data_IF_677174032329
#
_entry.id   IF_677174032329
#
_cell.length_a   1.000
_cell.length_b   1.000
_cell.length_c   1.000
_cell.angle_alpha   90.00
_cell.angle_beta   90.00
_cell.angle_gamma   90.00
#
_symmetry.space_group_name_H-M   'P 1'
#
loop_
_entity.id
_entity.type
_entity.pdbx_description
1 polymer ?
#
# COMPACT_ATOMS: atom_id res chain seq x y z
N UNK A 1 -6.69 25.52 2.77
CA UNK A 1 -7.49 24.44 2.20
C UNK A 1 -8.30 23.62 3.11
N UNK A 2 -9.66 23.38 2.87
CA UNK A 2 -11.05 22.58 3.20
C UNK A 2 -9.85 21.02 3.52
N UNK A 3 -9.40 20.66 4.01
CA UNK A 3 -8.80 19.59 3.91
C UNK A 3 -9.56 18.37 5.17
N UNK A 4 -10.22 17.45 5.77
CA UNK A 4 -9.93 16.95 6.94
C UNK A 4 -9.73 15.21 6.65
N UNK A 5 -8.87 15.28 5.76
CA UNK A 5 -8.49 13.73 6.08
C UNK A 5 -7.04 14.23 4.68
N UNK A 6 -6.02 13.65 5.51
CA UNK A 6 -4.73 13.06 4.93
C UNK A 6 -4.20 11.78 4.77
N UNK A 7 -4.30 11.29 3.82
CA UNK A 7 -3.93 9.85 3.24
C UNK A 7 -1.96 10.33 3.10
N UNK A 8 -1.51 9.14 3.69
CA UNK A 8 -0.04 9.34 3.63
C UNK A 8 0.54 8.43 3.09
N UNK A 9 1.69 8.69 2.30
CA UNK A 9 2.77 7.00 2.54
C UNK A 9 3.79 7.47 3.51
N UNK A 10 4.54 6.07 3.85
CA UNK A 10 5.22 6.58 4.96
C UNK A 10 6.74 6.71 4.67
N UNK A 11 7.62 5.23 4.03
CA UNK A 11 8.71 5.59 3.92
C UNK A 11 9.37 6.80 2.48
N UNK A 12 10.31 7.18 2.70
CA UNK A 12 10.60 8.60 1.62
C UNK A 12 9.50 9.60 2.00
N UNK A 13 8.22 9.68 2.51
CA UNK A 13 7.67 11.07 2.57
C UNK A 13 7.42 11.54 3.87
N UNK A 14 7.34 10.52 5.02
CA UNK A 14 7.41 11.17 6.94
C UNK A 14 8.62 10.76 7.37
N UNK A 15 9.35 9.79 7.19
CA UNK A 15 10.56 9.28 6.78
C UNK A 15 11.35 8.84 6.64
N UNK A 16 12.79 8.41 6.35
CA UNK A 16 13.67 7.35 5.85
C UNK A 16 14.37 6.53 7.27
N UNK A 17 14.14 5.06 7.02
CA UNK A 17 14.85 4.22 8.25
C UNK A 17 13.93 4.59 9.40
N UNK A 18 14.79 5.04 10.33
CA UNK A 18 14.36 4.89 11.58
C UNK A 18 14.45 6.92 11.86
N UNK A 19 14.29 7.49 10.76
CA UNK A 19 14.83 8.95 11.12
C UNK A 19 13.44 9.76 10.14
N UNK A 20 12.64 10.57 11.51
CA UNK A 20 11.98 11.38 10.66
C UNK A 20 12.66 12.39 9.78
N UNK A 21 11.91 12.68 8.96
CA UNK A 21 12.20 13.92 8.35
C UNK A 21 12.35 15.57 9.14
N UNK A 22 13.04 16.75 8.98
CA UNK A 22 12.20 17.80 9.57
C UNK A 22 11.20 18.24 9.23
N UNK A 23 10.53 18.79 10.92
CA UNK A 23 9.04 19.59 9.96
C UNK A 23 7.88 18.18 10.42
N UNK A 24 8.27 16.76 10.02
CA UNK A 24 7.30 16.19 9.98
C UNK A 24 5.86 16.10 11.75
N UNK A 25 7.05 15.86 12.95
CA UNK A 25 6.51 16.18 14.05
C UNK A 25 5.61 17.25 14.06
N UNK A 26 5.94 18.70 13.43
CA UNK A 26 5.40 20.02 13.95
C UNK A 26 3.84 19.87 12.90
N UNK A 27 4.16 18.80 11.67
CA UNK A 27 3.11 18.73 10.56
C UNK A 27 2.04 17.79 11.24
N UNK A 28 2.16 16.78 12.06
CA UNK A 28 1.04 15.96 12.90
C UNK A 28 0.29 16.80 13.92
N UNK A 29 1.12 17.40 14.49
CA UNK A 29 0.92 18.35 16.10
C UNK A 29 -0.53 19.34 15.33
N UNK A 30 -0.03 20.03 13.75
CA UNK A 30 -0.65 21.05 12.89
C UNK A 30 -1.88 20.38 12.74
N UNK A 31 -2.06 19.12 12.47
CA UNK A 31 -3.08 18.29 11.89
C UNK A 31 -4.15 18.14 12.91
N UNK A 32 -3.41 17.57 14.35
CA UNK A 32 -4.18 17.85 15.61
C UNK A 32 -5.04 18.94 16.51
N UNK A 33 -4.35 20.55 16.08
CA UNK A 33 -4.65 21.61 16.25
C UNK A 33 -5.73 21.66 15.39
N UNK A 34 -5.65 21.31 14.04
CA UNK A 34 -7.37 21.39 12.86
C UNK A 34 -8.16 20.80 12.60
N UNK A 35 -8.21 19.68 13.71
CA UNK A 35 -9.61 18.50 13.27
C UNK A 35 -9.14 17.92 12.20
N UNK A 36 -7.49 18.11 11.79
CA UNK A 36 -7.26 17.29 10.38
C UNK A 36 -6.85 16.02 10.44
N UNK A 37 -7.57 14.96 10.82
CA UNK A 37 -7.21 13.32 10.18
C UNK A 37 -6.31 12.87 9.79
N UNK A 38 -5.68 11.49 9.81
CA UNK A 38 -4.26 11.31 8.87
C UNK A 38 -4.52 10.08 9.20
N UNK A 39 -4.32 9.73 7.71
CA UNK A 39 -3.86 7.97 7.63
C UNK A 39 -2.65 7.30 6.74
N UNK A 40 -1.97 6.62 7.44
CA UNK A 40 -0.83 6.16 6.25
C UNK A 40 -1.42 4.80 5.75
N UNK A 41 -1.17 5.01 4.51
CA UNK A 41 -1.64 3.67 3.24
C UNK A 41 -0.04 3.19 3.16
N UNK A 42 -0.17 1.74 3.45
CA UNK A 42 1.35 1.27 3.15
C UNK A 42 0.74 -0.42 2.03
N UNK A 43 1.61 -0.05 1.21
CA UNK A 43 1.39 -1.77 0.07
C UNK A 43 2.30 -2.58 0.82
N UNK A 44 2.69 -2.48 1.82
CA UNK A 44 3.89 -3.32 2.41
C UNK A 44 3.20 -4.42 3.36
N UNK A 45 2.51 -5.70 2.72
CA UNK A 45 2.04 -6.20 3.80
C UNK A 45 2.77 -7.64 4.52
N UNK A 46 4.04 -7.30 4.81
CA UNK A 46 4.85 -8.02 5.38
C UNK A 46 5.10 -7.98 6.90
N UNK A 47 4.42 -6.83 7.39
CA UNK A 47 4.41 -6.98 8.91
C UNK A 47 3.09 -6.12 9.17
N UNK A 48 2.66 -6.18 10.52
CA UNK A 48 1.59 -5.88 11.33
C UNK A 48 1.03 -4.69 11.36
N UNK A 49 0.23 -3.83 11.58
CA UNK A 49 -0.56 -2.61 11.83
C UNK A 49 0.61 -2.56 13.53
N UNK A 50 0.67 -3.11 14.55
CA UNK A 50 0.97 -3.11 15.61
C UNK A 50 2.54 -2.46 15.30
N UNK A 51 3.08 -3.50 14.26
CA UNK A 51 4.54 -2.76 14.57
C UNK A 51 4.82 -1.56 13.79
N UNK A 52 4.10 -0.78 12.30
CA UNK A 52 3.74 0.56 12.44
C UNK A 52 3.28 1.23 13.71
N UNK A 53 2.68 0.81 14.50
CA UNK A 53 2.07 1.70 15.53
C UNK A 53 3.39 1.94 16.71
N UNK A 54 4.32 1.16 16.70
CA UNK A 54 5.34 1.43 17.49
C UNK A 54 6.54 1.59 16.95
N UNK A 55 6.39 1.46 15.21
CA UNK A 55 7.38 2.58 15.12
C UNK A 55 7.44 3.77 14.96
N UNK A 56 6.28 4.41 14.52
CA UNK A 56 5.87 6.08 14.48
C UNK A 56 5.76 6.39 15.86
N UNK A 57 4.94 5.80 16.96
CA UNK A 57 5.53 6.15 18.37
C UNK A 57 6.83 6.32 18.48
N UNK A 58 7.78 5.31 18.68
CA UNK A 58 9.04 5.30 19.08
C UNK A 58 9.75 6.67 18.09
N UNK A 59 9.31 6.57 16.95
CA UNK A 59 9.72 8.47 15.99
C UNK A 59 9.30 9.28 16.70
N UNK A 60 8.07 9.90 18.01
CA UNK A 60 7.64 11.04 18.09
C UNK A 60 6.28 11.34 17.49
N UNK A 61 5.64 10.16 17.55
CA UNK A 61 4.65 11.20 16.23
C UNK A 61 3.60 10.22 17.22
N UNK A 62 2.38 11.15 17.66
CA UNK A 62 0.94 10.10 18.40
C UNK A 62 -0.09 9.43 17.15
N UNK A 63 -0.40 7.91 17.73
CA UNK A 63 -0.71 7.63 16.28
C UNK A 63 -1.63 6.12 17.27
N UNK A 64 -2.33 5.69 16.41
CA UNK A 64 -3.37 3.93 16.44
C UNK A 64 -3.02 3.11 15.71
N UNK A 65 -3.83 2.04 15.40
CA UNK A 65 -4.42 1.23 14.20
C UNK A 65 -5.01 1.83 13.54
N UNK A 66 -6.03 2.75 14.25
CA UNK A 66 -6.90 3.37 13.28
C UNK A 66 -6.21 4.27 12.45
N UNK A 67 -4.76 4.79 12.63
CA UNK A 67 -4.13 5.47 11.50
C UNK A 67 -3.61 4.92 10.50
N UNK A 68 -3.47 3.55 10.47
CA UNK A 68 -2.84 3.12 9.31
C UNK A 68 -4.12 2.18 8.48
N UNK A 69 -4.20 1.91 7.54
CA UNK A 69 -4.69 1.30 6.36
C UNK A 69 -3.93 0.76 5.10
N UNK A 70 -3.25 -0.83 5.66
CA UNK A 70 -2.86 -1.33 4.36
C UNK A 70 -3.57 -2.34 3.56
N UNK A 71 -2.88 -2.73 2.75
CA UNK A 71 -3.17 -3.71 1.67
C UNK A 71 -3.62 -5.08 1.68
N UNK A 72 -2.99 -5.33 3.46
CA UNK A 72 -3.80 -6.73 3.66
C UNK A 72 -5.13 -6.01 4.12
N UNK A 73 -5.68 -5.19 4.84
CA UNK A 73 -7.20 -4.71 4.92
C UNK A 73 -7.74 -4.76 3.95
N UNK A 74 -7.10 -4.03 2.85
CA UNK A 74 -7.95 -3.84 1.56
C UNK A 74 -8.38 -5.32 0.73
N UNK A 75 -7.33 -5.88 1.05
CA UNK A 75 -7.68 -7.37 0.60
C UNK A 75 -8.43 -8.08 1.00
N UNK A 76 -8.35 -8.15 2.39
CA UNK A 76 -9.95 -8.88 3.13
C UNK A 76 -10.89 -8.58 2.74
N UNK A 77 -10.96 -7.17 2.94
CA UNK A 77 -12.42 -6.21 2.09
C UNK A 77 -12.89 -6.86 0.97
N UNK A 78 -11.91 -6.79 -0.19
CA UNK A 78 -11.93 -6.98 -1.22
C UNK A 78 -12.89 -8.60 -1.61
N UNK A 79 -11.67 -9.75 -0.62
CA UNK A 79 -11.99 -10.69 -1.15
C UNK A 79 -13.40 -11.00 -0.58
N UNK A 80 -13.87 -10.37 1.14
CA UNK A 80 -14.98 -11.08 1.78
C UNK A 80 -16.05 -10.15 0.33
N UNK A 81 -16.24 -8.96 -0.31
CA UNK A 81 -17.27 -8.19 -1.17
C UNK A 81 -17.53 -9.21 -1.95
N UNK A 82 -16.28 -9.94 -2.43
CA UNK A 82 -16.70 -10.74 -3.60
C UNK A 82 -17.16 -12.50 -3.01
N UNK A 83 -17.48 -12.73 -2.12
CA UNK A 83 -17.52 -13.73 -1.25
C UNK A 83 -17.20 -15.29 -1.71
N UNK A 84 -15.83 -15.01 -1.93
CA UNK A 84 -14.38 -15.64 -1.92
C UNK A 84 -14.82 -16.32 -0.34
N UNK A 85 -14.18 -17.81 -0.33
CA UNK A 85 -13.93 -18.53 0.48
C UNK A 85 -12.92 -19.21 0.98
N UNK A 86 -12.59 -19.72 -0.86
CA UNK A 86 -11.28 -20.47 -0.18
C UNK A 86 -9.85 -20.22 -1.13
N UNK A 87 -8.83 -19.50 -0.86
CA UNK A 87 -7.96 -18.76 -1.33
C UNK A 87 -6.42 -19.62 -0.97
N UNK A 88 -5.89 -19.63 -2.16
CA UNK A 88 -4.17 -19.82 -1.99
C UNK A 88 -3.10 -19.07 -1.83
N UNK A 89 -2.10 -18.42 -1.19
CA UNK A 89 -1.65 -17.65 -0.55
C UNK A 89 -0.40 -17.76 -1.04
N UNK A 90 0.67 -16.98 -1.73
CA UNK A 90 2.07 -16.76 -1.98
C UNK A 90 2.28 -15.87 -1.40
N UNK A 91 3.03 -15.23 0.48
CA UNK A 91 3.22 -14.49 1.08
C UNK A 91 3.69 -15.31 2.07
N UNK A 92 4.23 -14.22 3.10
CA UNK A 92 4.94 -14.89 4.45
C UNK A 92 3.90 -15.09 5.21
N UNK A 93 4.66 -16.13 6.09
CA UNK A 93 3.88 -16.84 7.17
C UNK A 93 2.86 -16.42 7.94
N UNK A 94 3.34 -14.62 8.26
CA UNK A 94 2.23 -14.20 9.08
C UNK A 94 1.22 -13.82 8.41
N UNK A 95 1.02 -12.65 7.08
CA UNK A 95 -0.02 -12.97 6.16
C UNK A 95 -0.60 -14.13 6.13
N UNK A 96 -0.35 -14.90 5.50
CA UNK A 96 -1.66 -16.23 5.74
C UNK A 96 -1.84 -16.55 7.04
N UNK A 97 -1.29 -16.26 8.25
CA UNK A 97 -1.84 -16.43 9.35
C UNK A 97 -3.03 -15.58 9.54
N UNK A 98 -2.93 -14.56 8.69
CA UNK A 98 -3.72 -13.41 9.22
C UNK A 98 -5.09 -13.57 8.28
N UNK A 99 -4.62 -13.97 6.89
CA UNK A 99 -5.88 -14.81 6.28
C UNK A 99 -6.60 -15.79 6.29
N UNK A 100 -5.99 -16.69 7.37
CA UNK A 100 -6.65 -17.82 8.12
C UNK A 100 -7.53 -17.46 9.12
N UNK A 101 -7.83 -16.54 9.46
CA UNK A 101 -8.82 -16.02 10.25
C UNK A 101 -10.03 -15.57 9.48
N UNK A 102 -10.09 -15.29 8.51
CA UNK A 102 -11.00 -14.93 7.36
C UNK A 102 -11.42 -15.85 5.93
N UNK A 103 -10.66 -16.62 5.99
CA UNK A 103 -10.88 -17.66 4.41
C UNK A 103 -10.96 -18.94 4.80
N UNK A 104 -10.79 -19.71 4.53
CA UNK A 104 -9.70 -21.21 3.84
C UNK A 104 -8.85 -21.40 3.09
N UNK A 105 -7.41 -20.99 3.76
CA UNK A 105 -5.90 -20.94 2.81
C UNK A 105 -5.94 -21.99 2.79
N UNK A 106 -5.31 -22.43 1.50
CA UNK A 106 -4.75 -23.73 0.98
C UNK A 106 -2.96 -23.97 1.23
N UNK A 107 -2.38 -25.03 2.16
CA UNK A 107 -1.02 -24.65 2.73
C UNK A 107 -0.35 -25.55 1.43
N UNK A 108 -0.86 -26.31 0.64
CA UNK A 108 -0.10 -26.88 0.01
C UNK A 108 -1.17 -27.29 -1.46
N UNK A 109 -0.52 -27.35 -2.29
CA UNK A 109 -1.17 -28.03 -3.84
C UNK A 109 -1.74 -29.42 -3.93
N UNK A 110 -3.19 -29.36 -3.85
CA UNK A 110 -4.24 -30.10 -3.78
C UNK A 110 -4.62 -30.23 -5.50
N UNK A 111 -4.14 -31.52 -6.05
CA UNK A 111 -5.09 -31.29 -7.66
C UNK A 111 -6.67 -31.86 -7.58
N UNK A 112 -7.23 -31.96 -6.73
CA UNK A 112 -8.55 -32.12 -6.40
C UNK A 112 -9.37 -31.22 -5.91
N UNK A 113 -8.29 -30.17 -5.36
CA UNK A 113 -9.19 -28.30 -5.30
C UNK A 113 -8.33 -27.79 -5.89
N UNK A 114 -9.58 -26.20 -6.34
CA UNK A 114 -9.30 -25.09 -6.91
C UNK A 114 -9.47 -24.00 -6.36
N UNK A 115 -8.87 -23.53 -5.79
CA UNK A 115 -9.18 -22.22 -4.95
C UNK A 115 -9.78 -21.10 -6.12
N UNK A 116 -10.84 -20.70 -5.28
CA UNK A 116 -11.39 -19.50 -5.95
C UNK A 116 -10.56 -18.37 -6.25
N UNK A 117 -9.64 -17.97 -5.54
CA UNK A 117 -8.18 -17.40 -5.90
C UNK A 117 -6.89 -17.20 -5.23
N UNK A 118 -5.97 -17.30 -6.62
CA UNK A 118 -4.63 -17.04 -5.71
C UNK A 118 -3.79 -15.89 -5.39
N UNK A 119 -3.74 -15.17 -4.29
CA UNK A 119 -3.25 -14.17 -3.45
C UNK A 119 -1.88 -13.83 -3.42
N UNK A 120 -1.64 -13.53 -4.55
CA UNK A 120 0.02 -12.88 -4.25
C UNK A 120 0.77 -11.83 -3.17
N UNK A 121 1.75 -12.16 -2.46
CA UNK A 121 2.03 -10.67 -1.35
C UNK A 121 3.22 -10.32 -2.05
N UNK A 122 3.68 -9.81 -1.21
CA UNK A 122 5.36 -9.98 -0.47
C UNK A 122 5.75 -10.90 0.46
N UNK A 123 6.98 -11.76 -0.47
CA UNK A 123 7.02 -13.23 0.37
C UNK A 123 8.99 -13.02 0.28
N UNK A 124 9.01 -13.15 1.56
CA UNK A 124 10.79 -13.63 1.75
C UNK A 124 11.19 -15.11 2.63
N UNK A 125 9.82 -15.55 2.13
CA UNK A 125 10.11 -17.27 2.76
C UNK A 125 9.73 -18.28 1.52
N UNK A 126 9.56 -17.46 -0.08
CA UNK A 126 9.21 -18.16 -0.75
C UNK A 126 10.09 -19.36 -0.82
N UNK A 127 9.18 -20.32 -1.31
CA UNK A 127 9.98 -21.91 -1.86
C UNK A 127 9.56 -21.85 -3.18
N UNK A 128 10.28 -22.54 -4.09
CA UNK A 128 9.97 -23.21 -5.52
C UNK A 128 8.67 -23.80 -5.57
N UNK A 129 8.13 -24.62 -4.57
CA UNK A 129 6.83 -25.46 -4.73
C UNK A 129 5.79 -24.79 -4.21
N UNK A 130 5.74 -23.86 -3.47
CA UNK A 130 4.39 -22.78 -3.35
C UNK A 130 4.23 -22.16 -4.79
N UNK A 131 5.22 -21.43 -5.34
CA UNK A 131 5.52 -20.83 -6.78
C UNK A 131 4.90 -21.61 -7.81
N UNK A 132 5.46 -22.46 -7.78
CA UNK A 132 4.98 -23.76 -8.68
C UNK A 132 3.45 -24.26 -8.53
N UNK A 133 3.00 -24.18 -7.42
CA UNK A 133 1.43 -24.47 -7.30
C UNK A 133 0.86 -23.29 -7.42
N UNK A 134 1.16 -22.07 -7.09
CA UNK A 134 0.61 -20.69 -7.72
C UNK A 134 -0.08 -20.92 -8.89
N UNK A 135 1.03 -21.26 -9.68
CA UNK A 135 1.09 -20.99 -11.38
C UNK A 135 0.43 -22.53 -11.96
N UNK A 136 -0.12 -23.20 -11.31
CA UNK A 136 -0.69 -24.53 -11.43
C UNK A 136 -1.92 -24.15 -11.13
N UNK A 137 -2.45 -23.61 -10.15
CA UNK A 137 -4.22 -22.92 -9.44
C UNK A 137 -4.07 -21.96 -10.78
N UNK A 138 -3.63 -21.17 -11.13
CA UNK A 138 -4.10 -20.03 -11.81
C UNK A 138 -4.64 -20.68 -13.27
N UNK A 139 -3.80 -21.67 -13.82
CA UNK A 139 -3.45 -22.12 -15.15
C UNK A 139 -4.84 -23.20 -14.98
N UNK A 140 -5.64 -23.30 -14.12
CA UNK A 140 -6.98 -24.53 -13.92
C UNK A 140 -8.02 -23.03 -13.42
N UNK A 141 -7.43 -21.76 -13.34
CA UNK A 141 -8.78 -21.07 -13.49
C UNK A 141 -9.10 -20.32 -12.23
N UNK A 142 -8.23 -20.51 -11.52
CA UNK A 142 -8.38 -19.53 -10.30
C UNK A 142 -8.27 -18.02 -10.41
N UNK A 143 -8.85 -17.24 -10.09
CA UNK A 143 -8.30 -15.69 -9.93
C UNK A 143 -6.70 -15.34 -9.72
N UNK A 144 -5.94 -14.57 -10.48
CA UNK A 144 -4.79 -13.94 -10.12
C UNK A 144 -5.09 -12.59 -9.60
N UNK A 145 -4.76 -12.61 -7.78
CA UNK A 145 -5.41 -11.23 -7.42
C UNK A 145 -3.77 -10.81 -6.66
N UNK A 146 -3.48 -9.96 -6.82
CA UNK A 146 -1.90 -9.08 -5.22
C UNK A 146 -2.14 -8.61 -5.16
N UNK A 147 -1.49 -8.31 -3.31
CA UNK A 147 -1.83 -7.30 -2.77
C UNK A 147 -1.08 -5.54 -3.82
N UNK A 148 0.05 -5.77 -4.24
CA UNK A 148 0.40 -4.70 -4.63
C UNK A 148 1.73 -4.89 -5.71
N UNK A 149 1.50 -3.98 -6.73
CA UNK A 149 2.36 -3.90 -7.74
C UNK A 149 4.19 -3.81 -8.04
N UNK A 150 4.73 -3.49 -6.21
CA UNK A 150 5.60 -3.19 -6.73
C UNK A 150 6.79 -3.89 -7.14
N UNK A 151 7.45 -3.75 -7.83
CA UNK A 151 8.91 -4.83 -8.26
C UNK A 151 9.71 -4.77 -7.34
N UNK A 152 10.05 -4.89 -6.49
CA UNK A 152 11.54 -4.40 -5.72
C UNK A 152 11.09 -3.36 -4.36
N UNK A 153 11.33 -4.10 -3.10
CA UNK A 153 11.48 -3.23 -2.16
C UNK A 153 12.75 -2.73 -1.10
N UNK A 154 13.03 -1.65 -1.59
CA UNK A 154 14.33 -0.90 -0.86
C UNK A 154 14.64 -1.48 0.66
N UNK A 155 16.08 -1.58 0.64
CA UNK A 155 16.70 -2.07 1.86
C UNK A 155 17.40 -1.09 2.15
N UNK A 156 18.57 -1.26 2.91
CA UNK A 156 19.54 -0.40 3.45
C UNK A 156 20.62 -0.43 2.72
N UNK A 157 21.57 0.93 2.62
CA UNK A 157 22.92 1.13 1.53
C UNK A 157 22.01 0.98 -0.06
N UNK A 158 21.23 1.43 -0.02
CA UNK A 158 20.58 1.68 -1.49
C UNK A 158 20.73 0.29 -2.23
N UNK A 159 20.21 -0.83 -1.65
CA UNK A 159 20.14 -2.26 -2.11
C UNK A 159 18.44 -2.14 -2.36
N UNK A 160 18.49 -3.38 -3.39
CA UNK A 160 16.54 -3.87 -3.55
C UNK A 160 16.76 -5.45 -3.23
N UNK A 161 15.27 -6.02 -3.07
CA UNK A 161 14.68 -7.24 -3.02
C UNK A 161 13.78 -7.27 -3.82
N UNK A 162 13.65 -8.38 -4.58
CA UNK A 162 12.52 -8.42 -5.05
C UNK A 162 10.74 -8.35 -4.38
N UNK A 163 10.05 -7.74 -4.77
CA UNK A 163 8.32 -7.42 -4.32
C UNK A 163 7.42 -8.70 -4.65
N UNK A 164 6.27 -8.06 -4.44
CA UNK A 164 5.21 -8.61 -4.82
C UNK A 164 4.83 -8.54 -6.51
N UNK A 165 5.08 -7.55 -6.91
CA UNK A 165 4.73 -7.03 -8.26
C UNK A 165 5.81 -8.14 -8.75
N UNK A 166 7.27 -8.19 -8.44
CA UNK A 166 8.19 -8.74 -9.29
C UNK A 166 7.73 -10.26 -9.11
N UNK A 167 7.33 -10.65 -7.88
CA UNK A 167 6.60 -12.49 -8.30
C UNK A 167 5.58 -12.36 -9.22
N UNK A 168 4.62 -10.99 -9.25
CA UNK A 168 3.55 -11.59 -10.19
C UNK A 168 4.29 -11.30 -11.48
N UNK A 169 5.57 -10.76 -11.63
CA UNK A 169 5.84 -10.96 -13.30
C UNK A 169 6.20 -12.21 -13.85
N UNK A 170 6.94 -12.76 -12.75
CA UNK A 170 7.28 -14.16 -12.86
C UNK A 170 6.09 -15.27 -13.04
N UNK A 171 5.59 -15.27 -12.26
CA UNK A 171 4.03 -15.95 -12.47
C UNK A 171 3.34 -15.32 -13.82
N UNK A 172 3.10 -14.35 -13.95
CA UNK A 172 2.34 -14.24 -15.41
C UNK A 172 3.56 -14.73 -16.92
N UNK A 173 4.50 -14.50 -16.73
CA UNK A 173 5.66 -14.83 -17.45
C UNK A 173 4.98 -16.72 -17.61
N UNK A 174 4.81 -17.12 -16.69
CA UNK A 174 4.61 -18.63 -16.64
C UNK A 174 3.01 -19.32 -16.70
N UNK A 175 2.00 -18.20 -16.88
CA UNK A 175 0.76 -18.74 -16.89
C UNK A 175 0.19 -17.99 -18.10
N UNK A 176 0.60 -17.07 -18.63
CA UNK A 176 -0.08 -16.07 -19.66
C UNK A 176 -1.01 -15.50 -19.22
N UNK A 177 -1.62 -15.11 -17.38
CA UNK A 177 -2.08 -14.45 -16.82
C UNK A 177 -1.59 -13.02 -16.09
N UNK A 178 -1.99 -11.77 -16.07
CA UNK A 178 -2.10 -10.87 -15.34
C UNK A 178 -3.07 -10.85 -14.05
N UNK A 179 -2.19 -10.24 -12.57
CA UNK A 179 -2.94 -10.35 -11.81
C UNK A 179 -3.56 -8.72 -11.69
N UNK A 180 -5.03 -9.18 -10.95
CA UNK A 180 -5.80 -7.79 -10.54
C UNK A 180 -5.09 -7.80 -9.16
N UNK A 181 -4.06 -6.35 -9.25
CA UNK A 181 -3.42 -5.49 -8.05
C UNK A 181 -5.02 -4.84 -7.15
N UNK A 182 -4.65 -4.66 -5.94
CA UNK A 182 -5.46 -4.34 -5.04
C UNK A 182 -4.92 -3.20 -3.79
N UNK A 183 -3.38 -3.41 -3.93
CA UNK A 183 -2.78 -1.96 -3.66
C UNK A 183 -2.62 -0.32 -4.62
N UNK A 184 -1.73 0.26 -3.89
CA UNK A 184 -1.53 1.76 -4.79
C UNK A 184 -0.89 1.31 -6.15
N UNK A 185 -1.19 1.62 -6.79
CA UNK A 185 -1.60 3.23 -7.45
C UNK A 185 -3.67 2.80 -7.93
N UNK A 186 -3.92 1.42 -7.02
CA UNK A 186 -5.43 1.17 -7.64
C UNK A 186 -5.87 2.13 -6.41
N UNK A 187 -7.02 2.98 -6.51
CA UNK A 187 -8.37 3.31 -5.30
C UNK A 187 -8.24 3.22 -4.82
N UNK A 188 -8.73 1.44 -4.41
CA UNK A 188 -9.52 1.07 -3.81
C UNK A 188 -9.06 1.51 -2.23
N UNK A 189 -8.36 1.49 -2.11
CA UNK A 189 -7.50 1.82 -0.65
C UNK A 189 -8.05 3.06 0.03
N UNK A 190 -8.02 4.16 -1.12
CA UNK A 190 -8.57 5.57 -0.86
C UNK A 190 -9.84 5.18 -0.27
N UNK A 191 -10.52 5.20 -1.56
CA UNK A 191 -12.16 4.51 -1.40
C UNK A 191 -12.30 4.66 0.07
N UNK A 192 -11.76 2.98 0.36
CA UNK A 192 -12.42 2.64 1.74
C UNK A 192 -11.49 3.29 3.24
N UNK A 193 -11.11 4.22 2.82
CA UNK A 193 -10.58 5.22 3.92
C UNK A 193 -11.49 6.15 4.28
N UNK A 194 -11.76 6.92 3.08
CA UNK A 194 -12.71 7.67 2.93
C UNK A 194 -14.15 7.33 3.16
N UNK A 195 -14.52 6.09 2.96
CA UNK A 195 -15.79 5.53 3.60
C UNK A 195 -15.69 5.43 5.36
N UNK A 196 -14.60 5.15 5.46
CA UNK A 196 -14.14 4.81 6.83
C UNK A 196 -14.60 6.20 7.92
N UNK A 197 -14.10 7.05 7.16
CA UNK A 197 -13.64 8.47 7.53
C UNK A 197 -15.35 9.60 7.36
N UNK A 198 -15.48 9.10 6.54
CA UNK A 198 -17.33 9.94 6.22
C UNK A 198 -16.45 11.21 5.18
N UNK A 199 -15.77 11.65 4.57
CA UNK A 199 -15.42 12.24 4.27
C UNK A 199 -15.44 12.16 2.34
N UNK A 200 -15.66 13.63 1.88
CA UNK A 200 -15.42 13.68 0.24
C UNK A 200 -14.40 13.44 -0.03
N UNK A 201 -14.20 13.34 -1.70
CA UNK A 201 -12.67 14.03 -2.09
C UNK A 201 -12.24 15.17 -2.30
N UNK A 202 -12.95 16.10 -2.29
CA UNK A 202 -12.50 17.26 -1.90
C UNK A 202 -12.16 17.73 -0.81
N UNK A 203 -12.40 16.75 0.37
CA UNK A 203 -12.52 17.03 1.61
C UNK A 203 -11.04 16.22 1.73
N UNK A 204 -10.29 15.02 0.67
CA UNK A 204 -9.53 14.36 0.84
C UNK A 204 -8.06 14.54 0.11
N UNK A 205 -7.07 14.44 0.62
CA UNK A 205 -5.72 14.86 0.16
C UNK A 205 -4.87 13.40 0.18
N UNK A 206 -3.80 13.02 -0.64
CA UNK A 206 -2.81 11.81 -1.14
C UNK A 206 -1.49 12.63 -0.85
N UNK A 207 -0.55 12.47 0.03
CA UNK A 207 1.02 12.79 0.04
C UNK A 207 1.97 11.73 -0.05
N UNK A 208 3.00 11.80 -1.18
CA UNK A 208 3.95 10.32 -1.41
C UNK A 208 4.75 10.76 -1.82
N UNK A 209 5.66 10.15 -2.47
CA UNK A 209 7.05 10.71 -2.83
C UNK A 209 7.45 9.71 -4.20
N UNK A 210 6.34 8.40 -4.57
CA UNK A 210 6.53 7.83 -5.13
C UNK A 210 5.03 8.02 -6.65
N UNK A 211 5.98 8.41 -7.59
CA UNK A 211 4.90 8.60 -8.62
C UNK A 211 3.83 7.43 -8.99
N UNK A 212 4.59 6.52 -9.64
CA UNK A 212 3.69 5.65 -9.74
C UNK A 212 2.70 4.59 -8.83
N UNK A 213 2.92 4.95 -7.49
CA UNK A 213 2.28 4.06 -6.61
C UNK A 213 1.18 5.38 -5.63
N UNK A 214 2.00 6.32 -5.58
CA UNK A 214 0.90 7.33 -4.22
C UNK A 214 0.33 8.48 -5.13
N UNK A 215 0.85 9.02 -6.41
CA UNK A 215 0.51 9.89 -6.92
C UNK A 215 -0.65 10.32 -7.85
N UNK A 216 -0.08 8.60 -8.35
CA UNK A 216 -0.91 7.90 -9.27
C UNK A 216 -2.18 7.26 -8.54
N UNK A 217 -2.21 6.85 -7.19
CA UNK A 217 -3.44 5.94 -6.70
C UNK A 217 -4.37 7.46 -6.31
N UNK A 218 -3.57 8.70 -6.20
CA UNK A 218 -4.60 9.79 -5.33
C UNK A 218 -5.06 10.67 -6.43
N UNK A 219 -4.53 10.36 -7.63
CA UNK A 219 -5.15 10.54 -9.47
C UNK A 219 -6.60 9.49 -9.70
N UNK A 220 -6.06 8.50 -9.27
CA UNK A 220 -7.28 7.44 -9.92
C UNK A 220 -8.09 7.56 -8.60
N UNK A 221 -8.06 7.73 -7.70
CA UNK A 221 -8.82 8.05 -6.58
C UNK A 221 -10.18 9.72 -7.28
N UNK A 222 -9.47 10.38 -7.79
CA UNK A 222 -10.05 11.74 -8.03
C UNK A 222 -9.82 12.78 -7.21
N UNK A 223 -8.71 12.83 -6.16
CA UNK A 223 -8.60 13.68 -5.30
C UNK A 223 -7.50 14.07 -5.30
N UNK A 224 -6.90 15.69 -4.57
CA UNK A 224 -6.11 15.95 -4.63
C UNK A 224 -4.57 15.71 -4.10
N UNK A 225 -3.30 15.73 -5.55
CA UNK A 225 -2.39 14.96 -4.97
C UNK A 225 -0.96 15.64 -4.77
N UNK A 226 -0.46 15.82 -3.85
CA UNK A 226 0.82 16.33 -3.26
C UNK A 226 1.90 15.55 -3.06
N UNK A 227 3.08 15.73 -4.12
CA UNK A 227 4.56 14.95 -4.17
C UNK A 227 5.56 15.61 -3.60
N UNK A 228 5.84 15.24 -2.28
CA UNK A 228 7.08 15.29 -1.98
C UNK A 228 8.65 15.10 -2.72
N UNK A 229 9.60 15.56 -2.51
CA UNK A 229 10.54 15.50 -2.82
C UNK A 229 11.81 14.71 -2.36
N UNK A 230 11.00 14.32 -1.07
CA UNK A 230 12.15 13.40 0.37
C UNK A 230 12.80 12.18 -0.59
N UNK A 231 11.86 12.13 -1.58
CA UNK A 231 11.91 10.67 -1.58
C UNK A 231 11.95 10.05 -2.71
N UNK A 232 11.85 9.19 -3.58
CA UNK A 232 12.53 8.00 -4.62
C UNK A 232 12.33 9.15 -6.04
N UNK A 233 10.80 9.80 -6.20
CA UNK A 233 10.69 9.86 -6.91
C UNK A 233 11.33 11.52 -7.83
N UNK A 234 11.95 12.09 -8.00
CA UNK A 234 12.56 13.38 -8.89
C UNK A 234 11.69 14.45 -9.30
N UNK A 235 11.62 15.93 -8.75
CA UNK A 235 10.63 16.85 -9.47
C UNK A 235 10.93 16.68 -11.11
N UNK A 236 12.17 16.38 -11.80
CA UNK A 236 11.74 16.46 -13.45
C UNK A 236 11.35 15.46 -13.39
N UNK A 237 11.23 13.97 -13.53
CA UNK A 237 9.97 13.18 -13.18
C UNK A 237 8.54 13.58 -12.68
N UNK A 238 8.42 13.99 -12.52
CA UNK A 238 7.11 15.01 -11.79
C UNK A 238 6.39 15.99 -12.77
N UNK A 239 7.42 16.58 -13.11
CA UNK A 239 7.05 17.43 -14.08
C UNK A 239 7.12 16.85 -15.42
N UNK A 240 7.23 16.35 -16.05
CA UNK A 240 7.80 15.22 -17.14
C UNK A 240 6.08 13.95 -17.19
N UNK A 241 5.94 14.14 -15.93
CA UNK A 241 4.83 12.90 -15.78
C UNK A 241 3.49 13.36 -17.24
N UNK A 242 3.04 12.14 -17.31
CA UNK A 242 1.68 12.21 -18.25
C UNK A 242 0.72 13.00 -17.21
N UNK A 243 0.14 12.19 -16.11
CA UNK A 243 -0.42 13.01 -15.39
C UNK A 243 0.31 13.83 -14.09
N UNK A 244 0.09 14.70 -13.89
CA UNK A 244 0.88 15.66 -12.90
C UNK A 244 0.48 15.58 -11.54
N UNK A 245 0.88 15.88 -10.42
CA UNK A 245 0.40 15.67 -9.35
C UNK A 245 0.21 17.09 -9.46
N UNK A 246 -1.24 17.12 -8.28
CA UNK A 246 -1.97 18.75 -7.67
C UNK A 246 -0.79 19.50 -7.57
N UNK A 247 -0.08 19.35 -6.40
CA UNK A 247 0.69 19.93 -5.66
C UNK A 247 2.09 19.15 -6.11
N UNK A 248 3.51 20.20 -5.74
CA UNK A 248 4.71 19.42 -5.70
C UNK A 248 5.38 20.33 -4.54
N UNK A 249 6.29 19.92 -3.26
CA UNK A 249 6.51 19.99 -2.26
C UNK A 249 8.26 19.86 -2.03
N UNK A 250 8.82 20.37 -1.09
CA UNK A 250 9.97 19.77 -1.18
C UNK A 250 9.86 18.57 -0.08
N UNK A 251 8.88 18.53 1.07
CA UNK A 251 9.43 17.79 2.14
C UNK A 251 7.82 17.94 2.93
N UNK A 252 7.62 17.05 3.89
CA UNK A 252 6.32 17.15 4.94
C UNK A 252 6.15 18.25 5.67
N UNK A 253 7.09 19.14 5.79
CA UNK A 253 7.39 20.32 6.25
C UNK A 253 6.32 21.32 5.71
N UNK A 254 6.93 21.68 4.54
CA UNK A 254 5.96 22.78 3.74
C UNK A 254 4.13 22.62 3.55
N UNK A 255 3.81 21.37 3.67
CA UNK A 255 2.49 20.70 3.69
C UNK A 255 1.63 21.57 4.64
N UNK A 256 2.40 22.32 5.86
CA UNK A 256 1.30 23.78 6.86
C UNK A 256 1.11 24.50 6.10
N UNK A 257 2.24 25.13 5.03
CA UNK A 257 2.01 25.91 4.55
C UNK A 257 0.90 26.02 3.18
N UNK A 258 0.96 24.80 2.66
CA UNK A 258 -0.12 24.34 1.31
C UNK A 258 -1.30 24.31 1.76
N UNK A 259 -1.76 24.01 3.47
CA UNK A 259 -3.13 23.44 3.86
C UNK A 259 -3.39 25.06 4.25
N UNK A 260 -2.51 25.84 4.76
CA UNK A 260 -3.27 27.30 5.08
C UNK A 260 -3.51 28.12 4.12
N UNK A 261 -3.36 28.14 2.98
CA UNK A 261 -3.71 28.78 1.54
C UNK A 261 -4.92 28.10 0.81
#
# INVERSE_FOLDING_TARGET
MNKKLICLDMDGTVYLGDHLFKGAKETFEYFKQNDISFVFLTNNSSHSLPFYVDKIKKMGIECDESNFYSSIETTIKYLKKNNIKTIYVLGVNAFKDELKKHFNVLEKYDENIIPEVVLVSFDTELVYDELKAACLYIQRGSAFIATNMDYRCPIENGLYIPDCGGLCKWISMCTDKEPTFLGKPEPTMIYQVMEKFGVSKEETMMVGDRYYTDIVAGINAGIDTVAVLSGETTLKEFKSAKKKPTYIIDSIADLIDLLNN
#
